data_IF_114189374593
#
_entry.id   IF_114189374593
#
_cell.length_a   1.000
_cell.length_b   1.000
_cell.length_c   1.000
_cell.angle_alpha   90.00
_cell.angle_beta   90.00
_cell.angle_gamma   90.00
#
_symmetry.space_group_name_H-M   'P 1'
#
loop_
_entity.id
_entity.type
_entity.pdbx_description
1 polymer ?
#
# COMPACT_ATOMS: atom_id res chain seq x y z
N UNK A 1 -21.04 15.30 -31.12
CA UNK A 1 -22.00 14.59 -30.16
C UNK A 1 -22.45 13.19 -31.10
N UNK A 2 -22.62 13.40 -32.09
CA UNK A 2 -23.54 11.58 -32.60
C UNK A 2 -22.66 10.37 -32.41
N UNK A 3 -21.26 10.54 -32.84
CA UNK A 3 -20.71 9.64 -32.64
C UNK A 3 -20.42 8.55 -30.92
N UNK A 4 -20.63 10.14 -30.24
CA UNK A 4 -20.60 9.56 -28.75
C UNK A 4 -21.60 8.61 -27.91
N UNK A 5 -22.49 9.10 -28.32
CA UNK A 5 -23.94 8.69 -27.95
C UNK A 5 -24.55 7.13 -28.59
N UNK A 6 -24.23 7.28 -30.09
CA UNK A 6 -24.42 6.47 -31.20
C UNK A 6 -23.23 5.11 -30.92
N UNK A 7 -22.00 5.00 -30.53
CA UNK A 7 -21.27 4.56 -30.94
C UNK A 7 -20.67 4.12 -29.27
N UNK A 8 -19.66 5.35 -29.07
CA UNK A 8 -18.22 4.84 -27.93
C UNK A 8 -19.63 4.86 -26.52
N UNK A 9 -20.07 5.03 -26.17
CA UNK A 9 -21.51 5.32 -25.14
C UNK A 9 -21.74 3.74 -24.98
N UNK A 10 -22.90 3.47 -26.01
CA UNK A 10 -23.18 2.30 -25.81
C UNK A 10 -22.11 0.98 -25.80
N UNK A 11 -20.94 1.13 -26.55
CA UNK A 11 -19.81 0.14 -26.71
C UNK A 11 -19.12 0.29 -24.79
N UNK A 12 -19.23 1.26 -24.56
CA UNK A 12 -18.79 0.99 -22.86
C UNK A 12 -19.40 0.45 -22.20
N UNK A 13 -20.58 0.39 -22.46
CA UNK A 13 -21.57 -0.14 -21.28
C UNK A 13 -21.98 -1.69 -21.56
N UNK A 14 -22.15 -2.11 -23.22
CA UNK A 14 -21.88 -3.14 -23.47
C UNK A 14 -21.07 -3.98 -22.99
N UNK A 15 -19.55 -3.91 -23.03
CA UNK A 15 -18.36 -4.10 -23.24
C UNK A 15 -17.55 -4.27 -21.77
N UNK A 16 -16.80 -2.90 -21.83
CA UNK A 16 -16.17 -2.30 -20.97
C UNK A 16 -16.82 -2.90 -19.09
N UNK A 17 -17.40 -2.09 -19.12
CA UNK A 17 -18.77 -1.90 -17.79
C UNK A 17 -19.07 -3.33 -17.37
N UNK A 18 -19.75 -4.14 -18.44
CA UNK A 18 -19.90 -5.25 -18.25
C UNK A 18 -18.78 -6.33 -17.90
N UNK A 19 -18.37 -6.54 -18.75
CA UNK A 19 -17.08 -6.94 -18.75
C UNK A 19 -16.14 -6.98 -17.13
N UNK A 20 -16.53 -5.46 -16.60
CA UNK A 20 -15.92 -5.10 -15.27
C UNK A 20 -17.16 -5.74 -13.99
N UNK A 21 -18.29 -5.45 -14.48
CA UNK A 21 -19.14 -6.45 -13.52
C UNK A 21 -19.37 -7.57 -13.16
N UNK A 22 -18.90 -8.04 -14.56
CA UNK A 22 -19.34 -9.92 -14.34
C UNK A 22 -18.31 -10.45 -14.35
N UNK A 23 -16.55 -10.03 -14.24
CA UNK A 23 -15.37 -10.53 -14.19
C UNK A 23 -14.48 -10.06 -13.49
N UNK A 24 -14.36 -8.94 -13.49
CA UNK A 24 -13.75 -8.02 -12.42
C UNK A 24 -13.79 -8.44 -11.32
N UNK A 25 -14.93 -7.90 -11.05
CA UNK A 25 -15.66 -7.41 -9.66
C UNK A 25 -15.72 -8.73 -8.52
N UNK A 26 -16.38 -9.86 -9.36
CA UNK A 26 -16.56 -10.78 -9.18
C UNK A 26 -14.97 -11.79 -8.51
N UNK A 27 -14.32 -11.40 -9.61
CA UNK A 27 -12.88 -12.20 -8.95
C UNK A 27 -11.90 -10.95 -7.90
N UNK A 28 -11.93 -10.00 -7.44
CA UNK A 28 -11.53 -9.07 -6.82
C UNK A 28 -12.43 -9.92 -5.09
N UNK A 29 -14.02 -9.76 -5.47
CA UNK A 29 -14.56 -10.23 -4.37
C UNK A 29 -14.37 -11.91 -3.69
N UNK A 30 -13.96 -12.59 -4.52
CA UNK A 30 -13.99 -14.25 -4.50
C UNK A 30 -12.85 -14.58 -3.85
N UNK A 31 -11.32 -13.94 -4.80
CA UNK A 31 -9.91 -14.39 -4.60
C UNK A 31 -9.32 -13.20 -3.75
N UNK A 32 -9.21 -11.89 -4.03
CA UNK A 32 -8.36 -10.90 -4.36
C UNK A 32 -8.38 -10.56 -2.72
N UNK A 33 -9.51 -10.60 -2.03
CA UNK A 33 -10.43 -9.71 -0.93
C UNK A 33 -9.75 -10.96 0.23
N UNK A 34 -10.26 -11.59 0.02
CA UNK A 34 -9.94 -13.49 0.88
C UNK A 34 -9.01 -13.33 1.09
N UNK A 35 -7.27 -13.42 -0.07
CA UNK A 35 -6.67 -13.74 -0.10
C UNK A 35 -5.73 -12.79 0.75
N UNK A 36 -6.14 -11.14 0.22
CA UNK A 36 -5.31 -10.29 1.42
C UNK A 36 -5.80 -10.04 2.47
N UNK A 37 -6.87 -10.69 3.48
CA UNK A 37 -7.71 -10.51 4.68
C UNK A 37 -6.76 -11.52 5.48
N UNK A 38 -6.48 -13.20 4.39
CA UNK A 38 -5.88 -14.40 5.18
C UNK A 38 -4.94 -14.57 4.94
N UNK A 39 -3.70 -13.55 4.21
CA UNK A 39 -2.47 -14.46 4.06
C UNK A 39 -1.86 -12.91 3.89
N UNK A 40 -2.16 -11.86 3.56
CA UNK A 40 -1.30 -10.47 3.35
C UNK A 40 -1.31 -9.83 4.94
N UNK A 41 -2.47 -9.70 5.44
CA UNK A 41 -2.78 -9.03 6.49
C UNK A 41 -2.46 -9.67 7.87
N UNK A 42 -2.22 -10.98 8.00
CA UNK A 42 -1.89 -11.84 9.28
C UNK A 42 -0.06 -12.20 9.35
N UNK A 43 -0.27 -12.20 8.01
CA UNK A 43 1.55 -11.82 7.70
C UNK A 43 2.72 -10.94 8.50
N UNK A 44 1.69 -9.62 7.79
CA UNK A 44 2.12 -8.15 7.69
C UNK A 44 2.13 -8.30 9.38
N UNK A 45 0.90 -8.86 10.62
CA UNK A 45 0.78 -8.40 11.89
C UNK A 45 1.37 -9.29 12.64
N UNK A 46 2.16 -10.52 12.09
CA UNK A 46 3.00 -11.56 12.71
C UNK A 46 4.05 -11.22 12.49
N UNK A 47 4.50 -11.02 11.76
CA UNK A 47 6.23 -11.06 10.96
C UNK A 47 6.64 -9.58 11.11
N UNK A 48 6.10 -8.96 9.89
CA UNK A 48 6.62 -7.27 10.08
C UNK A 48 6.71 -6.76 10.34
N UNK A 49 5.41 -6.58 11.61
CA UNK A 49 5.16 -5.38 12.27
C UNK A 49 6.10 -5.90 13.62
N UNK A 50 6.06 -6.89 14.26
CA UNK A 50 6.94 -7.43 15.10
C UNK A 50 8.39 -7.28 15.06
N UNK A 51 8.65 -7.47 13.53
CA UNK A 51 10.28 -7.71 13.01
C UNK A 51 10.44 -5.88 13.23
N UNK A 52 10.20 -4.86 12.64
CA UNK A 52 9.82 -3.46 12.48
C UNK A 52 10.04 -3.01 13.68
N UNK A 53 9.25 -3.31 15.14
CA UNK A 53 9.14 -3.01 16.56
C UNK A 53 10.28 -3.53 17.42
N UNK A 54 10.94 -4.65 17.00
CA UNK A 54 12.26 -5.48 18.09
C UNK A 54 13.11 -4.69 17.37
N UNK A 55 13.87 -4.74 16.12
CA UNK A 55 14.33 -4.42 15.40
C UNK A 55 15.13 -3.28 14.52
N UNK A 56 14.26 -3.06 13.87
CA UNK A 56 14.62 -1.68 13.10
C UNK A 56 14.33 -0.56 13.62
N UNK A 57 12.90 -0.22 14.69
CA UNK A 57 12.76 0.79 15.11
C UNK A 57 13.91 0.89 16.78
N UNK A 58 13.88 0.04 17.20
CA UNK A 58 15.32 0.67 18.39
C UNK A 58 16.56 0.64 17.48
N UNK A 59 17.16 0.20 16.35
CA UNK A 59 18.70 0.28 16.13
C UNK A 59 18.50 1.75 15.53
N UNK A 60 17.19 2.48 15.12
CA UNK A 60 16.85 3.87 14.64
C UNK A 60 17.50 4.66 15.51
N UNK A 61 16.41 4.63 16.55
CA UNK A 61 16.44 5.44 18.06
C UNK A 61 18.00 5.55 18.27
N UNK A 62 18.50 3.99 18.99
CA UNK A 62 19.74 4.04 19.52
C UNK A 62 20.92 4.44 18.67
N UNK A 63 21.20 4.19 17.26
CA UNK A 63 21.96 4.31 16.38
C UNK A 63 22.21 5.59 15.79
N UNK A 64 20.87 5.74 14.76
CA UNK A 64 20.94 6.85 13.68
C UNK A 64 20.39 8.13 14.24
N UNK A 65 19.27 7.92 15.08
CA UNK A 65 19.18 9.45 16.12
C UNK A 65 19.82 10.10 17.14
N UNK A 66 20.66 9.25 17.78
CA UNK A 66 21.39 9.52 19.10
C UNK A 66 22.99 10.10 17.91
N UNK A 67 23.27 9.27 16.83
CA UNK A 67 24.39 9.88 16.18
C UNK A 67 24.55 11.17 15.79
N UNK A 68 22.92 11.48 14.89
CA UNK A 68 22.39 12.69 14.92
C UNK A 68 22.74 13.83 15.45
N UNK A 69 21.97 13.42 16.94
CA UNK A 69 22.08 14.33 17.99
C UNK A 69 23.28 14.59 18.57
N UNK A 70 24.35 13.44 18.42
CA UNK A 70 25.43 14.12 18.92
C UNK A 70 26.40 14.83 17.92
N UNK A 71 26.02 14.55 16.97
CA UNK A 71 26.69 15.71 15.46
C UNK A 71 26.56 16.94 15.50
N UNK A 72 24.82 17.32 15.93
CA UNK A 72 24.42 18.56 15.47
C UNK A 72 24.74 19.18 17.45
N UNK A 73 25.27 18.78 18.16
CA UNK A 73 25.30 19.50 19.82
C UNK A 73 26.86 19.56 19.77
N UNK A 74 27.65 18.75 18.96
CA UNK A 74 28.92 19.26 18.55
C UNK A 74 29.13 20.14 17.81
N UNK A 75 28.65 20.68 16.44
CA UNK A 75 28.52 21.31 16.00
C UNK A 75 28.01 23.11 16.87
N UNK A 76 26.84 22.76 17.59
CA UNK A 76 26.42 23.90 18.34
C UNK A 76 27.58 24.18 19.13
N UNK A 77 28.26 23.20 19.87
CA UNK A 77 29.27 23.66 20.92
C UNK A 77 30.61 24.51 20.55
N UNK A 78 30.71 24.12 19.06
CA UNK A 78 32.00 24.85 18.01
C UNK A 78 31.70 26.08 17.47
N UNK A 79 30.26 26.48 17.28
CA UNK A 79 29.90 28.08 16.70
C UNK A 79 29.96 28.90 17.37
#
# INVERSE_FOLDING_TARGET
>A
MDIYRSTVLPFYRSTVLSFYRSTVQPFNRSIVLPFNRSTVQPFNRSTVLPFYRSTVLPFYRSTVLSFYRSIVLCEAHHG
#
